data_IF_644141239844
#
_entry.id   IF_644141239844
#
_cell.length_a   1.000
_cell.length_b   1.000
_cell.length_c   1.000
_cell.angle_alpha   90.00
_cell.angle_beta   90.00
_cell.angle_gamma   90.00
#
_symmetry.space_group_name_H-M   'P 1'
#
loop_
_entity.id
_entity.type
_entity.pdbx_description
1 polymer ?
#
# COMPACT_ATOMS: atom_id res chain seq x y z
N UNK A 1 -6.62 21.49 15.99
CA UNK A 1 -6.57 20.35 17.10
C UNK A 1 -7.46 19.65 16.69
N UNK A 2 -9.32 19.58 15.92
CA UNK A 2 -9.74 19.03 15.79
C UNK A 2 -9.98 18.07 14.49
N UNK A 3 -9.09 18.82 13.69
CA UNK A 3 -8.69 17.84 12.00
C UNK A 3 -7.27 17.23 12.54
N UNK A 4 -6.05 17.46 13.22
CA UNK A 4 -5.20 16.86 13.26
C UNK A 4 -5.95 15.64 14.03
N UNK A 5 -6.47 15.62 15.42
CA UNK A 5 -6.74 14.59 15.62
C UNK A 5 -7.47 13.33 14.79
N UNK A 6 -8.29 13.87 13.90
CA UNK A 6 -8.71 12.37 12.91
C UNK A 6 -7.57 12.31 11.52
N UNK A 7 -7.22 13.24 11.34
CA UNK A 7 -6.10 12.91 10.85
C UNK A 7 -5.12 11.67 11.37
N UNK A 8 -4.68 12.07 12.85
CA UNK A 8 -4.03 11.02 13.14
C UNK A 8 -5.07 9.32 13.61
N UNK A 9 -6.25 9.89 14.20
CA UNK A 9 -6.96 8.88 13.76
C UNK A 9 -7.03 8.10 12.53
N UNK A 10 -7.05 8.42 11.05
CA UNK A 10 -6.76 7.75 10.12
C UNK A 10 -6.32 7.00 9.96
N UNK A 11 -4.82 7.43 10.03
CA UNK A 11 -3.09 7.12 9.87
C UNK A 11 -3.35 6.26 11.00
N UNK A 12 -3.40 5.81 12.12
CA UNK A 12 -3.83 4.23 12.94
C UNK A 12 -4.40 4.13 12.21
N UNK A 13 -6.01 4.05 12.05
CA UNK A 13 -6.31 2.91 11.13
C UNK A 13 -5.58 2.63 10.05
N UNK A 14 -5.08 3.14 9.03
CA UNK A 14 -4.19 2.80 7.76
C UNK A 14 -3.24 1.05 8.32
N UNK A 15 -2.55 2.31 9.22
CA UNK A 15 -1.71 1.22 9.88
C UNK A 15 -1.80 -0.13 10.24
N UNK A 16 -2.89 -0.04 11.38
CA UNK A 16 -3.48 -1.63 11.62
C UNK A 16 -4.55 -2.11 10.67
N UNK A 17 -4.66 -1.73 9.24
CA UNK A 17 -5.20 -2.52 8.30
C UNK A 17 -3.65 -2.90 7.75
N UNK A 18 -2.60 -2.39 7.31
CA UNK A 18 -1.41 -2.65 6.64
C UNK A 18 -0.61 -3.50 7.62
N UNK A 19 -0.84 -3.53 8.58
CA UNK A 19 -0.27 -4.55 9.63
C UNK A 19 -1.26 -6.05 9.47
N UNK A 20 -1.99 -5.69 9.70
CA UNK A 20 -3.08 -7.21 9.09
C UNK A 20 -2.66 -7.88 7.97
N UNK A 21 -2.91 -7.19 6.85
CA UNK A 21 -2.74 -7.56 5.34
C UNK A 21 -1.41 -8.38 5.44
N UNK A 22 -0.56 -7.41 6.00
CA UNK A 22 1.08 -8.06 6.22
C UNK A 22 1.10 -9.92 6.86
N UNK A 23 -0.01 -9.76 8.16
CA UNK A 23 0.18 -10.45 8.92
C UNK A 23 -0.55 -12.26 7.55
N UNK A 24 -1.55 -11.60 7.03
CA UNK A 24 -2.09 -12.26 6.41
C UNK A 24 -1.60 -13.07 5.20
N UNK A 25 -0.76 -11.83 4.44
CA UNK A 25 0.23 -12.48 3.38
C UNK A 25 1.02 -13.25 3.95
N UNK A 26 1.92 -13.37 4.90
CA UNK A 26 3.25 -13.97 5.19
C UNK A 26 2.10 -15.17 6.36
N UNK A 27 1.06 -14.81 6.33
CA UNK A 27 0.30 -16.69 6.91
C UNK A 27 -0.13 -17.46 5.17
N UNK A 28 0.21 -16.93 4.29
CA UNK A 28 -0.93 -17.45 3.31
C UNK A 28 -0.01 -18.30 2.58
N UNK A 29 0.45 -19.07 1.82
CA UNK A 29 0.36 -19.99 1.11
C UNK A 29 1.25 -19.10 -0.21
N UNK A 30 2.51 -19.69 -0.67
CA UNK A 30 3.45 -19.31 -1.44
C UNK A 30 2.56 -18.76 -2.94
N UNK A 31 2.37 -19.52 -2.93
CA UNK A 31 0.89 -19.14 -4.64
C UNK A 31 0.32 -18.07 -4.81
N UNK A 32 -0.45 -18.15 -2.86
CA UNK A 32 -1.41 -16.88 -3.08
C UNK A 32 -0.11 -15.47 -2.82
N UNK A 33 1.01 -15.33 -1.96
CA UNK A 33 1.88 -14.55 -2.21
C UNK A 33 2.45 -13.57 -3.31
N UNK A 34 2.47 -15.09 -4.10
CA UNK A 34 3.13 -14.75 -5.55
C UNK A 34 2.39 -14.03 -6.42
N UNK A 35 1.17 -14.10 -6.61
CA UNK A 35 -0.23 -13.87 -7.21
C UNK A 35 -0.28 -12.28 -6.68
N UNK A 36 -0.36 -12.27 -5.26
CA UNK A 36 -0.63 -11.02 -4.76
C UNK A 36 0.71 -9.52 -4.98
N UNK A 37 2.02 -10.13 -4.54
CA UNK A 37 2.61 -9.17 -5.32
C UNK A 37 2.84 -8.78 -6.73
N UNK A 38 2.89 -9.57 -7.57
CA UNK A 38 2.35 -9.55 -8.81
C UNK A 38 1.23 -8.80 -9.01
N UNK A 39 0.44 -9.08 -8.59
CA UNK A 39 -0.77 -7.67 -8.50
C UNK A 39 -0.54 -6.47 -8.30
N UNK A 40 0.29 -6.48 -6.81
CA UNK A 40 0.69 -5.15 -6.43
C UNK A 40 1.51 -4.38 -7.23
N UNK A 41 2.90 -5.04 -7.69
CA UNK A 41 3.43 -4.77 -8.58
C UNK A 41 3.00 -4.34 -10.25
N UNK A 42 1.88 -4.37 -10.46
CA UNK A 42 1.39 -4.69 -12.06
C UNK A 42 0.46 -3.27 -11.95
N UNK A 43 -0.05 -2.26 -10.27
CA UNK A 43 -0.37 -1.14 -10.72
C UNK A 43 0.15 0.11 -10.21
N UNK A 44 1.83 0.07 -9.71
CA UNK A 44 2.86 1.08 -9.44
C UNK A 44 2.91 1.38 -10.63
N UNK A 45 3.15 0.63 -12.37
CA UNK A 45 3.32 1.12 -13.10
C UNK A 45 2.14 2.25 -14.26
N UNK A 46 0.73 2.01 -13.77
CA UNK A 46 0.13 2.84 -14.22
C UNK A 46 -0.32 4.20 -13.86
N UNK A 47 0.58 4.99 -12.81
CA UNK A 47 0.57 5.77 -12.01
C UNK A 47 1.80 6.55 -12.50
N UNK A 48 2.88 6.35 -12.68
CA UNK A 48 3.95 7.29 -13.12
C UNK A 48 3.84 8.10 -14.92
N UNK A 49 2.50 7.76 -15.62
CA UNK A 49 2.15 8.13 -16.53
C UNK A 49 1.99 9.65 -17.01
N UNK A 50 1.50 10.82 -16.02
CA UNK A 50 1.34 11.76 -16.32
C UNK A 50 1.18 12.78 -15.29
N UNK A 51 2.46 13.44 -15.00
CA UNK A 51 2.92 14.27 -14.16
C UNK A 51 3.09 15.82 -15.64
N UNK A 52 1.75 16.29 -15.78
CA UNK A 52 1.91 17.58 -16.55
C UNK A 52 2.24 18.69 -15.14
N UNK A 53 3.65 19.43 -15.38
CA UNK A 53 3.74 20.69 -14.41
C UNK A 53 2.79 22.07 -14.73
N UNK A 54 2.12 22.02 -14.57
CA UNK A 54 0.65 22.80 -14.55
C UNK A 54 -0.42 22.53 -14.24
N UNK A 55 -1.09 21.19 -14.48
CA UNK A 55 -1.95 20.55 -14.05
C UNK A 55 -2.25 20.58 -12.77
N UNK A 56 -3.65 21.54 -12.02
CA UNK A 56 -4.25 21.81 -10.84
C UNK A 56 -4.53 20.48 -10.87
N UNK A 57 -4.48 19.66 -9.45
CA UNK A 57 -4.83 17.98 -9.36
C UNK A 57 -6.44 18.34 -9.15
N UNK A 58 -7.22 17.70 -10.37
CA UNK A 58 -8.57 17.44 -9.84
C UNK A 58 -8.65 16.55 -8.69
N UNK A 59 -9.62 16.62 -7.78
CA UNK A 59 -9.96 15.67 -6.07
C UNK A 59 -9.76 14.76 -7.20
N UNK A 60 -9.46 13.31 -8.19
CA UNK A 60 -9.48 12.70 -8.52
C UNK A 60 -8.02 11.99 -8.12
N UNK A 61 -7.41 13.02 -8.72
CA UNK A 61 -5.79 12.38 -8.80
C UNK A 61 -5.31 12.06 -7.43
N UNK A 62 -5.61 13.08 -6.68
CA UNK A 62 -5.08 13.31 -5.45
C UNK A 62 -5.30 11.76 -4.50
N UNK A 63 -6.35 11.60 -4.81
CA UNK A 63 -7.22 10.04 -4.14
C UNK A 63 -6.35 8.91 -4.96
N UNK A 64 -5.72 9.03 -6.41
CA UNK A 64 -5.53 8.28 -7.12
C UNK A 64 -3.81 7.96 -6.72
N UNK A 65 -3.01 9.23 -6.37
CA UNK A 65 -1.78 9.29 -5.66
C UNK A 65 -1.88 9.10 -4.47
N UNK A 66 -2.81 8.60 -3.61
CA UNK A 66 -2.79 8.28 -2.03
C UNK A 66 -3.01 6.93 -2.50
N UNK A 67 -3.90 6.45 -3.39
CA UNK A 67 -3.99 5.14 -3.89
C UNK A 67 -2.85 4.34 -3.80
N UNK A 68 -1.97 4.73 -4.76
CA UNK A 68 -0.66 4.53 -5.34
C UNK A 68 0.11 3.79 -4.24
N UNK A 69 0.48 5.53 -3.50
CA UNK A 69 1.44 5.38 -2.06
C UNK A 69 1.10 4.04 -1.04
N UNK A 70 -0.38 3.80 -0.96
CA UNK A 70 -1.14 2.88 -0.20
C UNK A 70 -0.25 1.37 -0.72
N UNK A 71 -0.53 1.03 -1.96
CA UNK A 71 -0.42 -0.02 -2.60
C UNK A 71 1.44 -0.21 -2.45
N UNK A 72 1.95 0.86 -2.77
CA UNK A 72 3.86 0.69 -2.63
C UNK A 72 4.19 0.28 -1.44
N UNK A 73 3.46 0.98 -0.05
CA UNK A 73 3.58 0.99 1.46
C UNK A 73 3.14 -0.59 1.49
N UNK A 74 2.14 -0.98 0.40
CA UNK A 74 1.74 -2.78 1.37
C UNK A 74 2.91 -3.74 0.54
N UNK A 75 3.32 -3.56 -0.66
CA UNK A 75 4.30 -4.33 -1.81
C UNK A 75 5.52 -4.29 -0.64
N UNK A 76 6.22 -3.16 0.00
CA UNK A 76 7.05 -3.13 0.74
C UNK A 76 7.01 -4.03 2.03
N UNK A 77 6.45 -3.83 2.91
CA UNK A 77 5.69 -4.64 3.92
C UNK A 77 5.46 -6.36 3.34
N UNK A 78 4.54 -6.64 2.46
CA UNK A 78 4.73 -8.06 1.83
C UNK A 78 6.10 -8.07 1.23
N UNK A 79 6.95 -7.88 0.75
CA UNK A 79 8.60 -8.53 0.41
C UNK A 79 9.29 -8.61 2.11
N UNK A 80 9.12 -7.48 3.09
CA UNK A 80 9.84 -7.74 3.92
C UNK A 80 9.24 -9.06 4.70
N UNK A 81 7.69 -9.17 4.87
CA UNK A 81 7.61 -10.57 5.13
C UNK A 81 8.13 -11.87 4.57
N UNK A 82 8.30 -11.84 3.15
CA UNK A 82 9.23 -12.99 2.91
C UNK A 82 10.66 -13.52 3.19
N UNK A 83 10.91 -12.59 3.89
CA UNK A 83 12.62 -12.44 4.06
C UNK A 83 12.66 -13.16 5.72
N UNK A 84 11.30 -13.27 6.39
CA UNK A 84 11.65 -14.00 7.60
C UNK A 84 11.40 -15.62 7.32
N UNK A 85 12.30 -16.68 8.24
CA UNK A 85 12.78 -17.74 7.57
C UNK A 85 11.41 -18.80 8.52
N UNK A 86 10.71 -19.38 8.05
CA UNK A 86 9.95 -20.45 8.74
C UNK A 86 10.50 -21.05 10.70
N UNK A 87 10.15 -21.06 11.64
CA UNK A 87 10.30 -21.33 12.81
C UNK A 87 10.80 -22.93 12.54
N UNK A 88 11.84 -23.04 12.84
CA UNK A 88 12.64 -24.41 13.21
C UNK A 88 11.80 -25.15 13.89
#
# INVERSE_FOLDING_TARGET
MQTENLIASLEGRLIAHRKLLARLLSASPEAVRAEIGTWLTGREMLSDGQEDPGAVPADGLALELALSDELHEIAAIADLSQDRPDPV
#
